data_IF_376387350317
#
_entry.id   IF_376387350317
#
_cell.length_a   1.000
_cell.length_b   1.000
_cell.length_c   1.000
_cell.angle_alpha   90.00
_cell.angle_beta   90.00
_cell.angle_gamma   90.00
#
_symmetry.space_group_name_H-M   'P 1'
#
loop_
_entity.id
_entity.type
_entity.pdbx_description
1 polymer ?
#
# COMPACT_ATOMS: atom_id res chain seq x y z
N UNK A 1 8.90 22.32 0.46
CA UNK A 1 8.13 22.35 -1.17
C UNK A 1 7.85 21.41 -1.56
N UNK A 2 7.02 20.42 -0.93
CA UNK A 2 7.44 18.78 -1.22
C UNK A 2 5.89 18.43 -1.97
N UNK A 3 4.60 19.10 -2.17
CA UNK A 3 3.36 18.86 -2.18
C UNK A 3 3.32 18.54 -3.63
N UNK A 4 3.66 19.09 -4.31
CA UNK A 4 3.14 18.51 -6.22
C UNK A 4 3.85 17.42 -6.68
N UNK A 5 5.16 16.72 -5.96
CA UNK A 5 5.57 15.31 -6.71
C UNK A 5 4.42 14.38 -5.74
N UNK A 6 4.05 14.85 -4.20
CA UNK A 6 3.03 14.05 -3.68
C UNK A 6 1.86 13.88 -4.69
N UNK A 7 1.67 14.66 -4.39
CA UNK A 7 -0.21 15.16 -5.50
C UNK A 7 -0.24 14.44 -6.73
N UNK A 8 0.87 14.47 -7.43
CA UNK A 8 1.08 13.35 -8.61
C UNK A 8 1.19 12.37 -8.09
N UNK A 9 1.49 11.90 -7.33
CA UNK A 9 1.82 10.42 -6.87
C UNK A 9 0.51 10.06 -6.25
N UNK A 10 0.06 10.22 -5.71
CA UNK A 10 -1.54 10.07 -5.39
C UNK A 10 -2.34 10.01 -6.60
N UNK A 11 -2.31 11.18 -7.29
CA UNK A 11 -3.54 10.54 -8.37
C UNK A 11 -2.73 9.42 -9.17
N UNK A 12 -1.55 9.22 -9.51
CA UNK A 12 -1.27 8.06 -10.62
C UNK A 12 -1.62 6.53 -9.52
N UNK A 13 -1.60 6.77 -7.97
CA UNK A 13 -2.65 5.92 -7.42
C UNK A 13 -3.60 5.89 -7.69
N UNK A 14 -4.63 6.40 -7.68
CA UNK A 14 -6.21 6.68 -7.98
C UNK A 14 -6.16 6.02 -9.24
N UNK A 15 -5.39 6.70 -9.78
CA UNK A 15 -6.03 6.59 -11.36
C UNK A 15 -5.00 4.80 -12.18
N UNK A 16 -4.25 4.34 -11.21
CA UNK A 16 -3.54 3.18 -11.99
C UNK A 16 -2.45 3.11 -12.67
N UNK A 17 -2.05 4.32 -12.82
CA UNK A 17 -1.01 4.75 -13.81
C UNK A 17 0.45 4.11 -12.87
N UNK A 18 0.82 2.62 -13.59
CA UNK A 18 1.61 2.32 -12.55
C UNK A 18 3.16 3.12 -13.23
N UNK A 19 3.70 3.49 -14.74
CA UNK A 19 4.18 4.40 -15.07
C UNK A 19 4.35 5.36 -14.90
N UNK A 20 3.80 6.69 -14.48
CA UNK A 20 3.59 7.79 -13.47
C UNK A 20 3.86 7.96 -12.45
N UNK A 21 3.36 6.54 -11.41
CA UNK A 21 3.50 5.79 -10.09
C UNK A 21 5.20 5.65 -9.76
N UNK A 22 5.64 5.45 -10.91
CA UNK A 22 7.36 4.51 -10.73
C UNK A 22 7.91 5.66 -11.05
N UNK A 23 7.50 6.76 -12.36
CA UNK A 23 8.45 7.94 -12.65
C UNK A 23 8.72 8.80 -11.49
N UNK A 24 7.39 9.13 -10.73
CA UNK A 24 7.46 9.59 -9.82
C UNK A 24 7.85 9.39 -8.70
N UNK A 25 8.05 8.21 -7.94
CA UNK A 25 8.63 7.59 -7.29
C UNK A 25 10.53 7.66 -7.37
N UNK A 26 10.77 7.27 -8.49
CA UNK A 26 12.45 7.59 -9.13
C UNK A 26 12.62 8.54 -8.61
N UNK A 27 11.47 10.15 -9.07
CA UNK A 27 11.53 11.31 -9.18
C UNK A 27 12.35 12.06 -7.64
N UNK A 28 11.04 11.22 -6.50
CA UNK A 28 11.46 11.24 -5.40
C UNK A 28 12.37 10.42 -4.55
N UNK A 29 12.92 9.65 -5.49
CA UNK A 29 14.30 8.60 -4.57
C UNK A 29 15.14 9.87 -5.24
N UNK A 30 15.10 10.32 -6.12
CA UNK A 30 16.88 11.40 -6.79
C UNK A 30 16.58 12.43 -6.12
N UNK A 31 15.56 13.49 -6.08
CA UNK A 31 15.67 14.48 -4.67
C UNK A 31 15.38 14.16 -3.64
N UNK A 32 15.19 13.39 -2.53
CA UNK A 32 15.42 13.14 -1.72
C UNK A 32 17.04 13.65 -1.37
N UNK A 33 17.29 14.32 -0.91
CA UNK A 33 18.85 14.85 -0.33
C UNK A 33 19.34 13.53 0.51
N UNK A 34 20.16 13.05 0.12
CA UNK A 34 20.87 12.19 0.60
C UNK A 34 21.12 11.48 1.75
N UNK A 35 20.61 11.34 2.71
CA UNK A 35 20.15 10.93 3.72
C UNK A 35 18.82 11.09 4.45
N UNK A 36 17.92 10.47 4.30
CA UNK A 36 16.92 10.25 4.69
C UNK A 36 16.44 8.29 4.33
N UNK A 37 16.86 7.09 4.93
CA UNK A 37 16.39 5.94 5.34
C UNK A 37 15.06 5.75 4.63
N UNK A 38 14.84 4.77 4.35
CA UNK A 38 13.51 3.94 4.06
C UNK A 38 12.28 4.81 4.62
N UNK A 39 11.77 5.58 4.15
CA UNK A 39 10.18 6.26 4.90
C UNK A 39 9.66 5.71 5.86
N UNK A 40 10.15 6.16 6.91
CA UNK A 40 10.08 5.80 8.46
C UNK A 40 8.09 5.78 8.50
N UNK A 41 7.64 4.65 8.22
CA UNK A 41 6.48 4.60 8.72
C UNK A 41 5.18 5.43 9.19
N UNK A 42 5.36 6.49 8.64
CA UNK A 42 4.30 7.94 9.79
C UNK A 42 3.43 8.08 8.54
N UNK A 43 2.28 7.36 9.27
CA UNK A 43 0.84 8.28 8.46
C UNK A 43 1.02 9.32 7.79
N UNK A 44 1.53 10.24 8.19
CA UNK A 44 2.04 11.99 6.90
C UNK A 44 2.63 11.08 5.57
N UNK A 45 2.90 10.29 5.64
CA UNK A 45 3.92 10.27 3.88
C UNK A 45 2.69 10.23 3.54
N UNK A 46 3.35 10.69 2.00
CA UNK A 46 2.42 10.96 1.07
C UNK A 46 2.29 9.53 -0.11
N UNK A 47 3.59 8.88 0.09
CA UNK A 47 3.53 7.25 -0.34
C UNK A 47 2.71 6.70 0.46
N UNK A 48 2.39 6.38 1.55
CA UNK A 48 1.67 5.73 2.14
C UNK A 48 0.13 5.84 1.90
N UNK A 49 -0.20 7.10 2.09
CA UNK A 49 -1.60 7.75 1.52
C UNK A 49 -1.85 6.91 -0.06
N UNK A 50 -0.84 7.33 -1.06
CA UNK A 50 -0.39 6.65 -2.11
C UNK A 50 -0.52 5.23 -2.49
N UNK A 51 -0.35 3.99 -1.12
CA UNK A 51 -0.52 2.79 -1.02
C UNK A 51 -2.02 2.72 -0.91
N UNK A 52 -2.15 3.17 0.23
CA UNK A 52 -3.99 2.89 0.77
C UNK A 52 -4.59 3.16 -0.62
N UNK A 53 -4.56 4.66 -1.54
CA UNK A 53 -5.30 4.24 -2.47
C UNK A 53 -5.40 3.72 -3.83
N UNK A 54 -4.13 2.96 -4.24
CA UNK A 54 -3.69 1.85 -4.98
C UNK A 54 -4.47 0.53 -4.38
N UNK A 55 -4.38 0.20 -3.15
CA UNK A 55 -4.71 -0.74 -2.79
C UNK A 55 -6.69 -1.02 -1.95
N UNK A 56 -7.03 0.48 -1.94
CA UNK A 56 -8.48 0.61 -2.24
C UNK A 56 -8.68 0.61 -3.42
N UNK A 57 -8.35 0.95 -5.07
CA UNK A 57 -9.02 0.85 -6.36
C UNK A 57 -8.57 -0.77 -6.46
N UNK A 58 -7.17 -1.48 -5.92
CA UNK A 58 -7.67 -2.79 -6.57
C UNK A 58 -6.03 -2.94 -7.32
N UNK A 59 -4.80 -1.99 -7.31
CA UNK A 59 -4.17 -2.09 -7.79
C UNK A 59 -2.89 -2.78 -7.30
N UNK A 60 -2.69 -3.69 -7.86
CA UNK A 60 -1.78 -4.71 -7.48
C UNK A 60 -0.41 -4.36 -7.31
N UNK A 61 -0.35 -4.08 -8.93
CA UNK A 61 0.95 -3.79 -9.76
C UNK A 61 1.73 -2.15 -9.24
N UNK A 62 0.93 -1.28 -8.55
CA UNK A 62 1.45 -0.05 -7.95
C UNK A 62 1.51 -0.65 -6.18
N UNK A 63 1.02 -1.43 -5.56
CA UNK A 63 1.00 -1.95 -4.12
C UNK A 63 1.89 -2.95 -3.81
N UNK A 64 2.28 -3.29 -4.98
CA UNK A 64 3.81 -4.13 -5.28
C UNK A 64 5.15 -3.59 -4.93
N UNK A 65 5.04 -2.27 -6.40
CA UNK A 65 6.27 -1.41 -6.63
C UNK A 65 6.28 -0.59 -4.82
N UNK A 66 5.84 -0.25 -4.08
CA UNK A 66 5.39 0.43 -3.14
C UNK A 66 5.94 -0.24 -2.10
N UNK A 67 5.75 -1.32 -2.06
CA UNK A 67 6.34 -2.65 -0.72
C UNK A 67 7.80 -3.14 -0.61
N UNK A 68 7.93 -3.15 -2.22
CA UNK A 68 9.04 -3.82 -2.35
C UNK A 68 10.30 -2.12 -2.30
N UNK A 69 9.73 -0.95 -1.87
CA UNK A 69 10.39 0.43 -1.56
C UNK A 69 10.84 0.15 -0.22
N UNK A 70 10.17 -0.24 0.69
CA UNK A 70 10.42 -1.05 1.98
C UNK A 70 9.05 -0.14 3.12
N UNK A 71 8.03 0.28 2.38
CA UNK A 71 7.08 0.32 3.35
C UNK A 71 6.13 -0.84 3.75
N UNK A 72 5.49 -0.44 4.83
CA UNK A 72 4.88 -1.68 5.78
C UNK A 72 3.48 -2.04 5.05
N UNK A 73 2.96 -3.23 5.06
CA UNK A 73 1.69 -3.00 5.19
C UNK A 73 0.97 -2.82 6.71
N UNK A 74 0.48 -1.48 6.20
CA UNK A 74 -0.20 -1.13 7.82
C UNK A 74 -1.54 -1.58 7.84
N UNK A 75 -2.45 -1.52 8.77
CA UNK A 75 -4.23 -2.35 8.51
C UNK A 75 -4.82 -1.26 7.76
N UNK A 76 -4.52 -0.28 7.93
CA UNK A 76 -5.35 0.75 6.83
C UNK A 76 -5.53 0.37 5.09
N UNK A 77 -3.94 -0.30 4.66
CA UNK A 77 -3.20 -0.81 3.18
C UNK A 77 -4.42 -1.66 3.18
N UNK A 78 -4.48 -2.83 4.37
CA UNK A 78 -5.52 -4.11 4.61
C UNK A 78 -6.64 -4.08 4.43
N UNK A 79 -7.36 -2.89 5.06
CA UNK A 79 -8.90 -1.79 5.10
C UNK A 79 -9.29 -1.67 3.61
N UNK A 80 -8.46 -1.05 3.18
CA UNK A 80 -8.34 -0.74 1.55
C UNK A 80 -8.70 -1.96 0.49
N UNK A 81 -7.79 -2.82 0.54
CA UNK A 81 -7.61 -3.84 0.22
C UNK A 81 -8.66 -4.73 0.50
N UNK A 82 -9.51 -5.16 1.59
CA UNK A 82 -10.54 -5.70 2.02
C UNK A 82 -11.97 -4.71 0.60
N UNK A 83 -11.86 -3.87 0.55
CA UNK A 83 -12.87 -2.90 0.39
C UNK A 83 -13.03 -2.49 -1.43
N UNK A 84 -11.75 -3.21 -1.92
CA UNK A 84 -11.69 -3.34 -3.29
C UNK A 84 -12.00 -4.84 -3.24
N UNK A 85 -12.23 -5.44 -3.21
CA UNK A 85 -12.30 -7.29 -3.23
C UNK A 85 -11.78 -7.62 -4.03
N UNK A 86 -10.34 -7.12 -3.91
CA UNK A 86 -9.46 -7.69 -5.12
C UNK A 86 -8.29 -8.30 -4.77
N UNK A 87 -8.71 -9.43 -4.80
CA UNK A 87 -7.64 -10.74 -4.36
C UNK A 87 -6.38 -10.21 -4.42
N UNK A 88 -6.01 -9.94 -5.71
CA UNK A 88 -4.90 -9.77 -6.68
C UNK A 88 -3.95 -8.68 -5.44
N UNK A 89 -4.48 -7.65 -4.73
CA UNK A 89 -3.98 -6.67 -3.99
C UNK A 89 -3.13 -7.76 -2.68
N UNK A 90 -3.91 -8.45 -2.19
CA UNK A 90 -3.55 -9.30 -1.47
C UNK A 90 -2.02 -10.38 -1.42
N UNK A 91 -2.45 -11.06 -2.67
CA UNK A 91 -1.41 -11.64 -3.41
C UNK A 91 -0.43 -10.58 -3.29
N UNK A 92 -0.27 -9.19 -3.73
CA UNK A 92 0.98 -8.68 -3.93
C UNK A 92 1.40 -8.58 -2.55
N UNK A 93 0.77 -8.31 -1.73
CA UNK A 93 1.36 -8.10 -0.19
C UNK A 93 2.25 -8.77 0.18
N UNK A 94 1.06 -10.25 0.27
CA UNK A 94 2.24 -11.64 0.57
C UNK A 94 3.67 -11.90 -0.78
N UNK A 95 3.48 -11.61 -1.59
CA UNK A 95 4.48 -11.82 -2.50
C UNK A 95 5.76 -10.94 -1.98
N UNK A 96 5.34 -9.58 -1.42
CA UNK A 96 6.57 -8.97 -0.87
C UNK A 96 6.62 -8.70 0.58
N UNK A 97 6.23 -10.14 1.30
CA UNK A 97 6.43 -10.55 2.47
C UNK A 97 5.90 -10.02 3.51
N UNK A 98 4.70 -9.80 3.26
CA UNK A 98 3.82 -9.50 4.24
C UNK A 98 3.59 -10.65 4.84
N UNK A 99 3.43 -11.31 5.92
CA UNK A 99 3.33 -11.87 6.72
C UNK A 99 1.66 -11.93 7.99
N UNK A 100 0.69 -12.05 7.20
CA UNK A 100 -0.88 -12.11 7.84
C UNK A 100 -0.44 -12.64 9.58
N UNK A 101 0.53 -13.31 9.66
CA UNK A 101 0.43 -13.92 11.27
C UNK A 101 1.03 -12.74 11.85
N UNK A 102 2.15 -12.41 11.69
CA UNK A 102 2.86 -11.08 12.14
C UNK A 102 2.11 -10.07 12.21
N UNK A 103 1.40 -9.70 11.20
CA UNK A 103 0.41 -8.66 11.71
C UNK A 103 -0.55 -8.66 12.51
N UNK A 104 -1.22 -9.66 12.86
CA UNK A 104 -2.09 -10.03 13.68
C UNK A 104 -1.33 -10.63 14.95
N UNK A 105 -0.26 -10.07 15.37
CA UNK A 105 0.29 -10.02 16.74
C UNK A 105 -0.18 -9.32 17.91
N UNK A 106 -1.15 -8.46 17.56
CA UNK A 106 -1.89 -8.10 19.01
C UNK A 106 -3.18 -9.19 18.86
N UNK A 107 -3.03 -10.11 20.01
CA UNK A 107 -4.29 -10.64 20.54
C UNK A 107 -5.66 -9.81 19.92
N UNK A 108 -6.37 -10.19 18.86
CA UNK A 108 -7.50 -10.07 18.54
C UNK A 108 -8.07 -9.57 16.67
N UNK A 109 -6.42 -9.64 16.15
CA UNK A 109 -6.95 -8.85 14.58
C UNK A 109 -6.86 -10.16 14.02
N UNK A 110 -6.68 -11.39 13.72
CA UNK A 110 -6.41 -12.24 12.78
C UNK A 110 -7.69 -12.72 12.83
N UNK A 111 -8.78 -13.07 13.94
CA UNK A 111 -10.03 -13.68 13.57
C UNK A 111 -10.72 -12.21 12.95
N UNK A 112 -10.55 -10.89 12.99
CA UNK A 112 -11.21 -9.79 12.65
C UNK A 112 -10.68 -9.96 11.25
N UNK A 113 -9.26 -10.39 10.69
CA UNK A 113 -9.02 -10.41 9.35
C UNK A 113 -9.60 -11.39 8.61
N UNK A 114 -9.37 -12.76 9.45
CA UNK A 114 -10.35 -13.43 8.60
C UNK A 114 -12.21 -13.21 8.42
N UNK A 115 -12.48 -12.75 9.51
CA UNK A 115 -13.80 -12.15 9.53
C UNK A 115 -13.84 -11.46 8.38
N UNK A 116 -13.41 -10.74 7.99
CA UNK A 116 -13.24 -9.58 7.14
C UNK A 116 -13.08 -10.60 5.20
N UNK A 117 -11.82 -10.96 5.47
CA UNK A 117 -12.01 -12.00 4.64
C UNK A 117 -13.26 -12.97 3.86
N UNK A 118 -13.74 -13.38 5.04
CA UNK A 118 -15.06 -13.86 4.42
C UNK A 118 -16.13 -13.47 4.49
N UNK A 119 -16.07 -11.98 4.95
CA UNK A 119 -17.70 -11.13 4.39
C UNK A 119 -16.97 -10.49 2.45
N UNK A 120 -15.88 -10.36 2.79
CA UNK A 120 -15.35 -10.15 1.43
C UNK A 120 -15.01 -10.64 0.21
N UNK A 121 -14.87 -12.30 1.01
CA UNK A 121 -14.85 -13.66 -0.25
C UNK A 121 -16.28 -14.29 -0.13
N UNK A 122 -16.76 -14.54 0.80
CA UNK A 122 -18.06 -15.33 0.94
C UNK A 122 -19.32 -15.04 0.53
N UNK A 123 -19.48 -14.38 -0.60
CA UNK A 123 -20.33 -14.34 -1.38
C UNK A 123 -20.40 -14.72 -2.73
N UNK A 124 -19.93 -16.35 -2.79
CA UNK A 124 -20.62 -17.05 -3.94
C UNK A 124 -21.87 -17.94 -3.68
#
# INVERSE_FOLDING_TARGET
>A
MTAPIANAFLSACEAGDFVEAEATLNSWRSSSDGNTHVPSSNADHPLQAGLVAAAEKGHASIVALLLKTGFHVSPDVILAASKSQSSAVFQAMIDAGWDINQSAGMTGDALRWARFAYLCFGHD
#
